data_IF_416463941077
#
_entry.id   IF_416463941077
#
_cell.length_a   1.000
_cell.length_b   1.000
_cell.length_c   1.000
_cell.angle_alpha   90.00
_cell.angle_beta   90.00
_cell.angle_gamma   90.00
#
_symmetry.space_group_name_H-M   'P 1'
#
loop_
_entity.id
_entity.type
_entity.pdbx_description
1 polymer ?
#
# COMPACT_ATOMS: atom_id res chain seq x y z
N UNK A 1 20.01 31.27 30.67
CA UNK A 1 19.48 30.37 31.01
C UNK A 1 18.63 28.98 29.96
N UNK A 2 17.30 30.36 29.74
CA UNK A 2 16.59 29.57 28.68
C UNK A 2 16.90 29.35 27.29
N UNK A 3 17.96 29.99 26.80
CA UNK A 3 18.25 29.87 25.25
C UNK A 3 19.15 28.62 25.25
N UNK A 4 20.01 28.05 26.44
CA UNK A 4 20.83 26.80 26.15
C UNK A 4 19.66 25.15 26.66
N UNK A 5 18.58 25.88 27.40
CA UNK A 5 17.46 24.83 27.76
C UNK A 5 17.03 24.41 25.94
N UNK A 6 16.43 25.24 25.24
CA UNK A 6 15.82 25.30 24.03
C UNK A 6 16.76 24.63 23.06
N UNK A 7 17.88 25.17 22.93
CA UNK A 7 19.28 24.49 21.84
C UNK A 7 18.96 22.70 22.29
N UNK A 8 19.14 22.25 23.53
CA UNK A 8 19.31 21.48 23.71
C UNK A 8 17.48 20.13 23.44
N UNK A 9 16.88 20.72 24.03
CA UNK A 9 15.37 20.26 23.36
C UNK A 9 15.05 20.24 21.93
N UNK A 10 15.87 21.16 20.98
CA UNK A 10 15.74 21.29 19.99
C UNK A 10 16.95 20.05 19.21
N UNK A 11 17.52 20.04 19.99
CA UNK A 11 18.85 18.83 19.20
C UNK A 11 18.15 17.47 19.41
N UNK A 12 17.35 17.37 20.68
CA UNK A 12 16.58 16.25 21.04
C UNK A 12 15.23 15.98 20.13
N UNK A 13 14.64 16.73 19.60
CA UNK A 13 13.07 16.77 18.66
C UNK A 13 13.74 17.11 17.28
N UNK A 14 15.41 16.91 16.78
CA UNK A 14 16.14 16.75 15.74
C UNK A 14 16.21 14.68 15.45
N UNK A 15 16.64 14.56 16.70
CA UNK A 15 17.36 12.83 16.68
C UNK A 15 15.29 12.53 16.69
N UNK A 16 15.05 12.95 17.25
CA UNK A 16 13.78 11.84 17.11
C UNK A 16 13.11 11.62 15.93
N UNK A 17 13.11 13.06 15.20
CA UNK A 17 12.61 13.37 14.18
C UNK A 17 13.15 12.85 12.74
N UNK A 18 14.37 12.29 13.18
CA UNK A 18 15.56 11.63 11.99
C UNK A 18 15.04 10.42 11.93
N UNK A 19 14.68 9.92 13.58
CA UNK A 19 14.13 8.37 13.17
C UNK A 19 12.90 8.35 13.03
N UNK A 20 12.07 9.39 13.31
CA UNK A 20 10.74 8.87 12.62
C UNK A 20 10.37 9.14 11.00
N UNK A 21 11.28 10.09 10.66
CA UNK A 21 11.35 9.96 8.92
C UNK A 21 12.05 8.68 8.51
N UNK A 22 12.91 8.13 9.21
CA UNK A 22 13.19 6.85 8.62
C UNK A 22 12.15 5.69 8.19
N UNK A 23 11.55 5.70 9.98
CA UNK A 23 10.27 4.46 9.75
C UNK A 23 8.86 5.16 9.00
N UNK A 24 8.87 6.29 8.47
CA UNK A 24 8.02 6.96 7.24
C UNK A 24 8.30 6.64 5.89
N UNK A 25 9.67 6.34 5.23
CA UNK A 25 10.52 6.29 4.68
C UNK A 25 10.18 4.56 4.02
N UNK A 26 10.56 4.03 5.70
CA UNK A 26 10.68 2.33 5.18
C UNK A 26 9.21 1.90 4.87
N UNK A 27 7.93 2.65 5.81
CA UNK A 27 6.37 1.72 5.78
C UNK A 27 5.97 2.26 3.99
N UNK A 28 6.98 3.46 3.91
CA UNK A 28 6.73 4.13 2.14
C UNK A 28 7.07 3.21 1.06
N UNK A 29 8.38 2.36 1.68
CA UNK A 29 8.55 1.64 0.71
C UNK A 29 8.30 0.04 1.08
N UNK A 30 7.06 -0.25 1.48
CA UNK A 30 6.40 -1.62 2.36
C UNK A 30 4.66 -1.25 1.79
N UNK A 31 4.37 -0.24 1.62
CA UNK A 31 3.70 0.13 0.98
C UNK A 31 3.42 0.34 -0.80
N UNK A 32 4.69 0.55 -1.46
CA UNK A 32 5.24 1.18 -2.44
C UNK A 32 4.08 -0.07 -3.25
N UNK A 33 5.15 -1.20 -3.24
CA UNK A 33 4.41 -2.21 -4.06
C UNK A 33 3.10 -2.73 -4.13
N UNK A 34 2.63 -2.13 -3.33
CA UNK A 34 0.99 -3.10 -2.78
C UNK A 34 0.47 -1.69 -3.71
N UNK A 35 0.51 -0.54 -3.61
CA UNK A 35 0.19 0.66 -4.17
C UNK A 35 0.12 0.13 -5.62
N UNK A 36 1.78 -0.14 -6.08
CA UNK A 36 1.53 0.21 -7.76
C UNK A 36 0.82 -1.51 -7.93
N UNK A 37 0.85 -2.75 -7.38
CA UNK A 37 -0.33 -3.40 -7.34
C UNK A 37 -1.80 -2.96 -7.96
N UNK A 38 -2.33 -2.00 -6.91
CA UNK A 38 -3.61 -1.96 -7.12
C UNK A 38 -4.09 -0.75 -8.28
N UNK A 39 -2.75 -0.14 -8.36
CA UNK A 39 -2.77 1.13 -9.88
C UNK A 39 -2.67 0.19 -10.28
N UNK A 40 -2.29 -1.02 -10.75
CA UNK A 40 -1.85 -1.61 -12.21
C UNK A 40 -3.42 -2.67 -12.08
N UNK A 41 -4.06 -3.24 -11.12
CA UNK A 41 -5.34 -3.67 -10.85
C UNK A 41 -6.54 -2.47 -11.60
N UNK A 42 -6.38 -1.75 -11.51
CA UNK A 42 -7.40 -0.26 -11.83
C UNK A 42 -6.86 0.10 -13.17
N UNK A 43 -5.84 -0.13 -13.62
CA UNK A 43 -5.04 0.68 -14.77
C UNK A 43 -6.06 -0.77 -16.14
N UNK A 44 -5.88 -2.05 -15.97
CA UNK A 44 -6.38 -3.03 -16.28
C UNK A 44 -7.67 -3.15 -16.55
N UNK A 45 -8.50 -3.21 -15.86
CA UNK A 45 -9.85 -2.96 -15.57
C UNK A 45 -10.09 -1.45 -16.21
N UNK A 46 -9.68 -0.36 -16.06
CA UNK A 46 -10.11 0.78 -17.06
C UNK A 46 -10.19 0.33 -18.10
N UNK A 47 -8.75 -0.26 -18.85
CA UNK A 47 -8.42 -0.58 -20.59
C UNK A 47 -9.05 -2.18 -20.76
N UNK A 48 -9.64 -2.81 -20.01
CA UNK A 48 -10.48 -3.66 -20.08
C UNK A 48 -11.97 -3.58 -20.90
N UNK A 49 -11.80 -3.88 -22.34
CA UNK A 49 -13.49 -4.34 -23.04
C UNK A 49 -14.65 -4.89 -21.85
N UNK A 50 -15.68 -3.76 -22.01
CA UNK A 50 -16.55 -4.45 -21.19
C UNK A 50 -17.32 -5.96 -21.39
N UNK A 51 -16.81 -5.97 -22.50
CA UNK A 51 -17.39 -7.87 -22.90
C UNK A 51 -16.37 -8.62 -22.52
N UNK A 52 -15.33 -8.70 -22.15
CA UNK A 52 -14.42 -9.24 -21.51
C UNK A 52 -14.66 -9.90 -20.45
N UNK A 53 -14.81 -8.19 -19.44
CA UNK A 53 -15.25 -8.01 -18.05
C UNK A 53 -16.31 -9.00 -17.77
N UNK A 54 -17.45 -9.27 -18.66
CA UNK A 54 -18.84 -9.77 -18.40
C UNK A 54 -18.32 -11.18 -18.42
N UNK A 55 -17.32 -11.54 -19.68
CA UNK A 55 -17.02 -12.67 -19.83
C UNK A 55 -16.50 -13.72 -18.68
N UNK A 56 -15.78 -13.21 -17.82
CA UNK A 56 -14.41 -13.73 -17.10
C UNK A 56 -14.71 -13.26 -15.89
N UNK A 57 -15.17 -12.49 -15.36
CA UNK A 57 -16.17 -11.91 -13.91
C UNK A 57 -18.02 -12.29 -13.83
N UNK A 58 -18.32 -12.35 -14.71
CA UNK A 58 -19.87 -12.28 -14.76
C UNK A 58 -20.35 -11.22 -14.39
N UNK A 59 -19.75 -10.03 -14.94
CA UNK A 59 -20.59 -8.65 -14.64
C UNK A 59 -18.97 -7.72 -15.63
N UNK A 60 -20.56 -6.77 -15.96
CA UNK A 60 -19.99 -5.31 -16.88
C UNK A 60 -19.46 -4.40 -15.59
N UNK A 61 -19.64 -4.51 -14.45
CA UNK A 61 -19.64 -3.66 -13.13
C UNK A 61 -17.78 -3.59 -12.48
N UNK A 62 -17.70 -2.41 -13.44
CA UNK A 62 -16.04 -2.25 -13.20
C UNK A 62 -15.35 -2.07 -11.90
N UNK A 63 -16.38 -1.49 -11.27
CA UNK A 63 -16.42 -1.60 -9.20
C UNK A 63 -16.28 -2.89 -8.41
N UNK A 64 -17.24 -3.93 -9.29
CA UNK A 64 -17.44 -5.06 -8.79
C UNK A 64 -15.94 -5.81 -8.93
N UNK A 65 -15.48 -6.19 -10.34
CA UNK A 65 -14.70 -6.38 -10.78
C UNK A 65 -13.34 -5.98 -10.21
N UNK A 66 -13.04 -4.69 -9.87
CA UNK A 66 -12.27 -3.81 -9.20
C UNK A 66 -12.06 -4.74 -7.50
N UNK A 67 -13.11 -4.82 -6.58
CA UNK A 67 -13.15 -5.20 -5.77
C UNK A 67 -12.87 -6.40 -5.09
N UNK A 68 -13.21 -7.47 -6.35
CA UNK A 68 -13.41 -8.95 -7.07
C UNK A 68 -11.52 -9.46 -7.18
N UNK A 69 -10.68 -8.23 -7.86
CA UNK A 69 -9.31 -8.39 -7.98
C UNK A 69 -8.70 -7.91 -6.75
N UNK A 70 -8.80 -6.93 -6.55
CA UNK A 70 -8.58 -6.72 -4.69
C UNK A 70 -8.51 -7.60 -3.67
N UNK A 71 -9.68 -8.64 -3.50
CA UNK A 71 -10.22 -9.83 -2.54
C UNK A 71 -8.86 -10.41 -2.82
N UNK A 72 -9.02 -11.25 -4.13
CA UNK A 72 -8.08 -11.97 -4.23
C UNK A 72 -6.49 -11.99 -3.94
N UNK A 73 -6.18 -10.26 -4.34
CA UNK A 73 -4.62 -9.91 -4.52
C UNK A 73 -4.31 -9.95 -2.59
N UNK A 74 -5.68 -9.64 -2.04
CA UNK A 74 -5.11 -9.62 -0.65
C UNK A 74 -5.25 -11.35 0.37
N UNK A 75 -5.97 -11.55 -0.44
CA UNK A 75 -5.80 -13.79 0.19
C UNK A 75 -4.88 -14.08 -0.45
N UNK A 76 -4.17 -13.53 -1.48
CA UNK A 76 -3.36 -14.41 -2.54
C UNK A 76 -1.74 -14.22 -1.43
N UNK A 77 -1.97 -12.64 -1.04
CA UNK A 77 -0.87 -12.21 0.18
C UNK A 77 -1.01 -13.21 1.35
N UNK A 78 -2.43 -13.12 1.59
CA UNK A 78 -2.27 -14.18 3.26
C UNK A 78 -1.64 -15.75 3.26
N UNK A 79 -2.40 -15.90 2.39
CA UNK A 79 -2.10 -17.89 1.85
C UNK A 79 -0.46 -17.78 1.75
N UNK A 80 0.50 -16.74 1.43
CA UNK A 80 1.81 -16.47 0.85
C UNK A 80 2.56 -16.45 2.80
N UNK A 81 1.96 -15.58 3.30
CA UNK A 81 2.55 -15.48 4.41
C UNK A 81 2.54 -16.99 5.00
N UNK A 82 1.04 -17.73 5.20
CA UNK A 82 0.65 -18.93 5.98
C UNK A 82 1.47 -19.65 5.83
N UNK A 83 2.09 -19.89 4.46
CA UNK A 83 3.06 -20.80 3.64
C UNK A 83 4.31 -20.53 4.15
N UNK A 84 4.96 -19.07 4.21
CA UNK A 84 6.28 -19.10 4.84
C UNK A 84 6.40 -19.27 6.41
N UNK A 85 5.75 -19.91 6.70
CA UNK A 85 5.28 -19.78 8.51
C UNK A 85 4.84 -21.30 8.98
N UNK A 86 5.08 -22.12 7.67
CA UNK A 86 4.67 -23.95 8.17
C UNK A 86 6.27 -24.50 8.48
#
# INVERSE_FOLDING_TARGET
MIRNLLKKVFKIFLILFAGFLILCVYAYYQMKPHIDAFLHIQKTINEANVSTLEKEYGTKDKDKVFNHLILKYLNDLEGKDNNATS
#
